data_IF_510109497614
#
_entry.id   IF_510109497614
#
_cell.length_a   1.000
_cell.length_b   1.000
_cell.length_c   1.000
_cell.angle_alpha   90.00
_cell.angle_beta   90.00
_cell.angle_gamma   90.00
#
_symmetry.space_group_name_H-M   'P 1'
#
loop_
_entity.id
_entity.type
_entity.pdbx_description
1 polymer ?
#
# COMPACT_ATOMS: atom_id res chain seq x y z
N UNK A 1 7.26 -29.73 -8.65
CA UNK A 1 7.99 -29.19 -10.32
C UNK A 1 6.69 -28.96 -11.23
N UNK A 2 7.10 -28.53 -12.08
CA UNK A 2 6.34 -28.55 -13.55
C UNK A 2 6.67 -28.17 -14.64
N UNK A 3 6.21 -28.97 -15.32
CA UNK A 3 6.62 -29.41 -16.54
C UNK A 3 6.34 -27.75 -17.87
N UNK A 4 7.26 -26.68 -17.45
CA UNK A 4 6.73 -26.12 -17.90
C UNK A 4 8.53 -25.36 -18.07
N UNK A 5 8.72 -24.21 -19.10
CA UNK A 5 10.28 -23.76 -19.51
C UNK A 5 10.57 -22.34 -18.50
N UNK A 6 9.24 -21.68 -18.56
CA UNK A 6 9.35 -20.16 -17.47
C UNK A 6 9.34 -20.68 -15.95
N UNK A 7 10.57 -21.23 -15.04
CA UNK A 7 10.17 -20.91 -13.84
C UNK A 7 11.83 -21.55 -13.66
N UNK A 8 12.25 -20.82 -12.19
CA UNK A 8 13.64 -21.46 -12.06
C UNK A 8 13.94 -23.23 -11.86
N UNK A 9 14.62 -23.60 -12.66
CA UNK A 9 15.72 -24.33 -12.84
C UNK A 9 15.66 -25.15 -11.11
N UNK A 10 15.28 -26.75 -10.99
CA UNK A 10 15.40 -27.09 -10.34
C UNK A 10 16.73 -27.88 -9.89
N UNK A 11 17.47 -27.15 -8.99
CA UNK A 11 19.01 -27.93 -8.71
C UNK A 11 19.31 -29.34 -8.47
N UNK A 12 18.80 -30.27 -9.60
CA UNK A 12 19.03 -31.33 -8.92
C UNK A 12 19.38 -32.01 -10.59
N UNK A 13 20.62 -33.49 -10.18
CA UNK A 13 20.98 -34.00 -11.12
C UNK A 13 20.78 -35.51 -11.39
N UNK A 14 20.62 -36.08 -12.05
CA UNK A 14 20.03 -37.65 -12.10
C UNK A 14 21.34 -38.36 -12.73
N UNK A 15 22.12 -39.32 -11.67
CA UNK A 15 23.09 -40.16 -12.14
C UNK A 15 22.41 -41.74 -12.09
N UNK A 16 22.71 -42.64 -13.00
CA UNK A 16 22.67 -43.78 -12.62
C UNK A 16 23.35 -44.60 -11.79
N UNK A 17 24.38 -44.34 -11.16
CA UNK A 17 24.77 -44.82 -10.06
C UNK A 17 24.90 -44.25 -8.69
N UNK A 18 24.40 -42.81 -8.98
CA UNK A 18 24.16 -41.81 -7.63
C UNK A 18 22.76 -41.67 -7.49
N UNK A 19 22.07 -41.91 -8.36
CA UNK A 19 20.73 -41.42 -8.02
C UNK A 19 20.22 -39.87 -8.28
N UNK A 20 19.65 -39.18 -7.36
CA UNK A 20 19.39 -38.35 -7.82
C UNK A 20 20.19 -37.02 -6.53
N UNK A 21 20.97 -36.36 -7.19
CA UNK A 21 21.91 -35.15 -6.18
C UNK A 21 21.89 -33.77 -6.52
N UNK A 22 22.18 -32.90 -5.40
CA UNK A 22 21.83 -31.81 -5.71
C UNK A 22 23.31 -31.11 -6.63
N UNK A 23 23.12 -30.31 -7.10
CA UNK A 23 24.43 -28.89 -8.09
C UNK A 23 25.19 -28.83 -6.77
N UNK A 24 25.85 -28.66 -6.99
CA UNK A 24 26.98 -28.22 -6.22
C UNK A 24 26.59 -26.82 -5.81
N UNK A 25 27.11 -25.80 -4.82
CA UNK A 25 27.16 -24.82 -4.87
C UNK A 25 27.80 -24.06 -5.72
N UNK A 26 29.27 -24.06 -5.97
CA UNK A 26 29.81 -23.38 -6.83
C UNK A 26 29.59 -23.43 -8.77
N UNK A 27 28.68 -24.04 -8.51
CA UNK A 27 27.84 -24.78 -10.13
C UNK A 27 26.29 -23.55 -10.04
N UNK A 28 25.99 -23.12 -8.55
CA UNK A 28 24.70 -22.21 -8.89
C UNK A 28 24.99 -21.16 -9.11
N UNK A 29 23.64 -20.50 -10.06
CA UNK A 29 22.71 -20.38 -10.21
C UNK A 29 22.94 -21.66 -11.48
N UNK A 30 21.49 -22.36 -12.00
CA UNK A 30 21.57 -23.17 -12.96
C UNK A 30 20.23 -22.26 -14.00
N UNK A 31 21.13 -21.65 -14.51
CA UNK A 31 20.25 -21.36 -15.73
C UNK A 31 19.41 -21.83 -16.77
N UNK A 32 18.55 -20.96 -16.95
CA UNK A 32 17.01 -20.84 -17.83
C UNK A 32 18.22 -20.62 -19.35
N UNK A 33 18.35 -22.24 -20.18
CA UNK A 33 18.85 -21.99 -21.77
C UNK A 33 17.61 -21.17 -22.29
N UNK A 34 18.53 -20.72 -23.52
CA UNK A 34 17.56 -19.95 -24.36
C UNK A 34 16.81 -20.99 -25.43
N UNK A 35 15.72 -20.96 -25.32
CA UNK A 35 14.65 -21.73 -26.09
C UNK A 35 13.78 -20.63 -27.16
N UNK A 36 13.42 -20.54 -28.21
CA UNK A 36 12.61 -20.13 -29.46
C UNK A 36 11.33 -20.64 -29.06
N UNK A 37 11.19 -22.03 -29.32
CA UNK A 37 9.97 -22.99 -29.09
C UNK A 37 9.56 -23.53 -27.65
N UNK A 38 9.60 -22.79 -26.53
CA UNK A 38 9.15 -23.16 -25.29
C UNK A 38 7.67 -23.33 -24.88
N UNK A 39 6.70 -23.51 -25.59
CA UNK A 39 5.19 -24.31 -25.87
C UNK A 39 5.10 -25.20 -25.32
N UNK A 40 4.58 -26.06 -24.40
CA UNK A 40 4.30 -27.14 -23.87
C UNK A 40 3.41 -28.11 -25.30
N UNK A 41 4.34 -29.39 -25.32
CA UNK A 41 4.09 -30.11 -26.64
C UNK A 41 2.57 -31.20 -26.69
N UNK A 42 2.11 -31.43 -25.50
CA UNK A 42 1.26 -31.58 -24.53
C UNK A 42 1.85 -33.32 -24.93
N UNK A 43 3.13 -33.69 -24.46
CA UNK A 43 3.64 -34.85 -24.60
C UNK A 43 4.26 -34.89 -23.23
N UNK A 44 4.01 -34.34 -21.96
CA UNK A 44 4.06 -34.53 -20.84
C UNK A 44 4.97 -34.07 -20.30
N UNK A 45 6.33 -33.94 -20.78
CA UNK A 45 7.60 -33.47 -20.22
C UNK A 45 7.67 -31.80 -20.74
N UNK A 46 8.73 -31.72 -19.57
CA UNK A 46 9.25 -29.89 -19.71
C UNK A 46 9.87 -29.36 -21.28
N UNK A 47 9.80 -28.70 -21.84
CA UNK A 47 10.12 -27.84 -23.14
C UNK A 47 11.82 -28.25 -22.85
N UNK A 48 12.06 -27.87 -21.83
CA UNK A 48 14.19 -27.63 -21.50
C UNK A 48 14.31 -29.46 -21.55
N UNK A 49 13.57 -30.42 -21.74
CA UNK A 49 14.00 -31.66 -22.00
C UNK A 49 14.27 -31.54 -23.82
N UNK A 50 14.16 -30.85 -24.33
CA UNK A 50 14.73 -30.83 -25.36
C UNK A 50 15.83 -30.01 -26.18
N UNK A 51 16.29 -29.74 -25.11
CA UNK A 51 17.65 -28.91 -25.21
C UNK A 51 18.96 -30.11 -24.76
N UNK A 52 19.39 -30.71 -25.29
CA UNK A 52 20.32 -31.96 -24.97
C UNK A 52 21.20 -31.08 -24.55
N UNK A 53 22.00 -30.14 -24.97
CA UNK A 53 23.37 -29.58 -24.90
C UNK A 53 22.88 -29.34 -23.00
N UNK A 54 21.60 -28.25 -22.96
CA UNK A 54 21.38 -28.52 -21.59
C UNK A 54 21.20 -29.36 -20.18
N UNK A 55 20.94 -29.97 -20.72
CA UNK A 55 20.11 -31.18 -20.09
C UNK A 55 21.37 -32.55 -19.64
N UNK A 56 22.52 -32.49 -20.59
CA UNK A 56 23.35 -33.91 -20.39
C UNK A 56 24.50 -32.66 -19.61
N UNK A 57 24.80 -33.37 -18.40
CA UNK A 57 25.67 -32.66 -17.85
C UNK A 57 26.84 -34.02 -16.88
N UNK A 58 27.58 -33.91 -15.88
CA UNK A 58 27.85 -34.80 -15.03
C UNK A 58 27.57 -35.07 -14.12
N UNK A 59 27.95 -35.88 -13.68
CA UNK A 59 27.68 -36.24 -12.05
C UNK A 59 28.57 -35.42 -11.09
N UNK A 60 28.29 -34.56 -10.17
CA UNK A 60 29.17 -34.32 -9.54
C UNK A 60 29.78 -35.38 -8.25
N UNK A 61 29.24 -36.18 -8.41
CA UNK A 61 29.77 -37.21 -6.98
C UNK A 61 30.99 -38.01 -7.89
N UNK A 62 30.66 -38.79 -9.56
CA UNK A 62 31.31 -39.89 -9.42
C UNK A 62 31.98 -39.63 -10.63
N UNK A 63 31.28 -38.22 -11.47
CA UNK A 63 32.86 -37.36 -12.80
C UNK A 63 31.22 -38.25 -14.47
N UNK A 64 31.19 -38.94 -14.05
CA UNK A 64 29.93 -40.03 -15.11
C UNK A 64 29.19 -38.90 -15.67
N UNK A 65 28.67 -39.37 -16.65
CA UNK A 65 27.33 -38.98 -17.57
C UNK A 65 25.99 -38.60 -16.98
N UNK A 66 25.10 -37.46 -16.70
CA UNK A 66 24.48 -37.81 -16.09
C UNK A 66 23.24 -36.41 -16.57
N UNK A 67 21.90 -36.42 -15.96
CA UNK A 67 21.05 -35.59 -16.79
C UNK A 67 20.78 -34.13 -15.60
N UNK A 68 19.84 -33.02 -16.18
CA UNK A 68 19.70 -32.39 -15.20
C UNK A 68 18.07 -32.57 -14.84
N UNK A 69 17.75 -32.28 -13.70
CA UNK A 69 16.25 -31.98 -13.25
C UNK A 69 15.68 -31.29 -14.60
N UNK A 70 14.81 -31.26 -15.34
CA UNK A 70 13.88 -30.97 -16.66
C UNK A 70 12.98 -29.95 -16.10
N UNK A 71 12.17 -29.79 -14.95
CA UNK A 71 11.03 -29.25 -14.59
C UNK A 71 11.94 -28.53 -14.21
N UNK A 72 10.65 -27.10 -13.44
CA UNK A 72 10.91 -26.01 -12.97
C UNK A 72 10.21 -25.85 -11.48
N UNK A 73 10.74 -25.21 -10.86
CA UNK A 73 9.72 -24.82 -9.27
C UNK A 73 8.40 -24.14 -9.97
N UNK A 74 7.82 -24.29 -9.43
CA UNK A 74 6.34 -23.39 -9.38
C UNK A 74 6.21 -21.93 -8.64
N UNK A 75 5.80 -20.64 -9.46
CA UNK A 75 5.70 -19.89 -9.06
C UNK A 75 5.56 -19.37 -7.36
N UNK A 76 4.28 -20.11 -6.71
CA UNK A 76 4.21 -20.09 -5.60
C UNK A 76 5.44 -20.69 -4.81
N UNK A 77 6.48 -21.28 -4.99
CA UNK A 77 7.78 -21.28 -4.52
C UNK A 77 8.43 -19.66 -4.05
N UNK A 78 8.37 -19.21 -5.08
CA UNK A 78 9.09 -17.93 -5.23
C UNK A 78 8.84 -16.65 -4.37
N UNK A 79 7.13 -17.02 -4.02
CA UNK A 79 6.44 -15.78 -3.96
C UNK A 79 6.03 -16.48 -2.55
N UNK A 80 6.86 -17.94 -1.91
CA UNK A 80 6.51 -17.62 -0.57
C UNK A 80 7.84 -17.42 0.13
N UNK A 81 8.75 -16.42 -0.19
CA UNK A 81 9.75 -16.33 0.50
C UNK A 81 10.15 -14.26 0.49
N UNK A 82 9.93 -14.06 -1.06
CA UNK A 82 10.42 -12.95 -1.62
C UNK A 82 10.16 -11.89 -0.53
N UNK A 83 9.38 -11.66 1.14
CA UNK A 83 9.49 -10.69 1.42
C UNK A 83 10.89 -10.53 2.76
N UNK A 84 11.33 -11.85 2.48
CA UNK A 84 12.70 -12.27 3.38
C UNK A 84 13.43 -11.70 2.58
N UNK A 85 13.85 -11.54 0.87
CA UNK A 85 14.51 -10.99 0.13
C UNK A 85 14.35 -9.41 -0.03
N UNK A 86 13.72 -8.98 -0.01
CA UNK A 86 13.65 -7.58 0.39
C UNK A 86 14.15 -7.03 1.05
N UNK A 87 15.08 -7.73 1.87
CA UNK A 87 15.56 -7.02 3.12
C UNK A 87 16.76 -7.07 2.48
N UNK A 88 17.43 -7.12 1.16
CA UNK A 88 18.81 -7.48 0.69
C UNK A 88 18.56 -8.13 -0.66
N UNK A 89 18.04 -6.75 -1.25
CA UNK A 89 17.75 -7.03 -2.87
C UNK A 89 19.57 -7.06 -3.72
N UNK A 90 20.44 -6.03 -2.66
CA UNK A 90 21.24 -5.90 -3.69
C UNK A 90 22.41 -6.35 -3.39
N UNK A 91 22.16 -7.85 -2.83
CA UNK A 91 23.56 -8.89 -2.69
C UNK A 91 23.30 -10.20 -3.19
N UNK A 92 24.27 -10.34 -3.97
CA UNK A 92 24.13 -11.76 -4.79
C UNK A 92 24.61 -13.28 -3.73
N UNK A 93 25.27 -12.77 -2.46
CA UNK A 93 25.90 -13.59 -1.85
C UNK A 93 25.40 -14.69 -1.35
N UNK A 94 23.92 -13.98 -0.74
CA UNK A 94 23.15 -14.68 0.45
C UNK A 94 21.87 -14.56 -0.17
N UNK A 95 20.63 -15.23 0.28
CA UNK A 95 19.31 -15.28 -0.06
C UNK A 95 19.16 -14.39 0.76
N UNK A 96 19.32 -13.80 1.96
CA UNK A 96 19.22 -12.53 2.89
C UNK A 96 20.22 -12.61 3.88
N UNK A 97 20.00 -10.97 4.21
CA UNK A 97 21.25 -10.66 5.92
C UNK A 97 20.29 -10.87 7.08
N UNK A 98 20.57 -11.42 7.93
CA UNK A 98 20.10 -12.25 8.97
C UNK A 98 20.13 -10.89 10.06
N UNK A 99 20.65 -10.15 10.06
CA UNK A 99 20.59 -8.87 10.82
C UNK A 99 19.70 -7.94 10.72
N UNK A 100 19.32 -7.93 9.25
CA UNK A 100 18.29 -7.42 8.68
C UNK A 100 16.92 -7.93 8.83
N UNK A 101 17.07 -9.56 8.59
CA UNK A 101 15.87 -10.05 8.77
C UNK A 101 15.46 -9.86 10.01
N UNK A 102 15.63 -9.95 10.87
CA UNK A 102 15.97 -9.66 12.71
C UNK A 102 15.72 -7.97 13.26
N UNK A 103 15.60 -7.18 12.22
CA UNK A 103 15.20 -5.81 12.24
C UNK A 103 13.76 -5.75 11.83
N UNK A 104 13.55 -6.31 10.62
CA UNK A 104 12.56 -5.69 9.97
C UNK A 104 11.50 -6.75 9.99
N UNK A 105 11.15 -8.14 10.22
CA UNK A 105 10.53 -9.44 10.16
C UNK A 105 10.44 -9.87 11.57
N UNK A 106 9.04 -9.93 11.66
CA UNK A 106 8.07 -10.50 10.71
C UNK A 106 7.52 -8.96 10.05
N UNK A 107 6.82 -9.30 9.08
CA UNK A 107 6.00 -7.95 8.22
C UNK A 107 5.02 -7.44 9.29
N UNK A 108 4.83 -6.09 9.79
CA UNK A 108 4.42 -5.65 11.01
C UNK A 108 2.51 -5.73 10.05
N UNK A 109 2.01 -5.78 9.09
CA UNK A 109 1.08 -5.46 8.35
C UNK A 109 1.39 -6.25 6.60
N UNK A 110 0.53 -6.91 6.37
CA UNK A 110 0.69 -7.69 4.60
C UNK A 110 -0.69 -7.50 4.35
N UNK A 111 -1.01 -6.33 2.99
CA UNK A 111 -2.41 -6.47 2.60
C UNK A 111 -2.41 -7.11 1.11
N UNK A 112 -3.35 -7.70 0.61
CA UNK A 112 -3.62 -8.34 -0.28
C UNK A 112 -4.72 -8.83 -0.43
N UNK A 113 -5.24 -9.40 -2.04
CA UNK A 113 -6.47 -9.91 -1.66
C UNK A 113 -7.08 -11.47 -1.21
N UNK A 114 -8.72 -11.78 -0.93
CA UNK A 114 -8.82 -12.75 -0.51
C UNK A 114 -8.27 -14.02 -1.20
N UNK A 115 -8.12 -13.74 -2.36
CA UNK A 115 -7.86 -14.75 -3.62
C UNK A 115 -6.28 -16.00 -3.20
N UNK A 116 -5.59 -15.36 -2.45
CA UNK A 116 -4.35 -15.83 -2.09
C UNK A 116 -4.45 -16.56 -0.63
N UNK A 117 -6.06 -16.62 -0.02
CA UNK A 117 -5.74 -17.08 1.32
C UNK A 117 -5.36 -18.73 1.59
N UNK A 118 -5.53 -19.52 0.88
CA UNK A 118 -5.39 -21.19 1.03
C UNK A 118 -4.54 -21.23 -0.28
N UNK A 119 -3.53 -20.42 -1.06
CA UNK A 119 -2.26 -20.38 -1.91
C UNK A 119 -1.23 -19.81 -1.36
N UNK A 120 -0.67 -18.73 -2.05
CA UNK A 120 0.23 -17.68 -1.29
C UNK A 120 0.47 -17.93 0.45
N UNK A 121 -0.57 -17.15 1.14
CA UNK A 121 -0.70 -17.18 2.39
C UNK A 121 -0.14 -18.43 3.27
N UNK A 122 -0.75 -19.42 2.88
CA UNK A 122 -0.43 -20.89 3.39
C UNK A 122 0.93 -21.18 3.31
N UNK A 123 1.51 -20.91 1.77
CA UNK A 123 3.11 -21.47 1.47
C UNK A 123 3.89 -20.60 2.00
N UNK A 124 3.54 -19.19 2.07
CA UNK A 124 4.68 -18.45 3.02
C UNK A 124 4.56 -18.63 4.37
N UNK A 125 3.64 -19.31 4.91
CA UNK A 125 3.18 -19.43 6.05
C UNK A 125 4.37 -20.80 6.35
N UNK A 126 4.12 -22.43 5.37
CA UNK A 126 4.64 -23.16 5.58
C UNK A 126 6.19 -23.26 5.40
N UNK A 127 6.86 -22.18 4.24
CA UNK A 127 8.01 -22.05 4.25
C UNK A 127 8.85 -21.14 5.59
N UNK A 128 8.32 -20.03 6.11
CA UNK A 128 8.44 -19.41 7.14
C UNK A 128 9.01 -20.57 8.66
N UNK A 129 7.89 -21.14 8.68
CA UNK A 129 7.97 -22.14 9.62
C UNK A 129 9.20 -23.30 9.57
N UNK A 130 9.09 -24.22 8.41
CA UNK A 130 9.89 -24.68 8.21
C UNK A 130 11.28 -23.97 8.04
N UNK A 131 11.76 -23.11 8.04
CA UNK A 131 12.98 -22.06 8.12
C UNK A 131 13.79 -21.68 9.35
N UNK A 132 12.45 -21.09 9.72
CA UNK A 132 12.61 -21.09 11.52
C UNK A 132 12.59 -22.38 12.53
N UNK A 133 12.47 -23.47 12.09
CA UNK A 133 12.78 -24.75 12.77
C UNK A 133 14.16 -24.81 12.43
N UNK A 134 14.55 -24.69 11.12
CA UNK A 134 15.65 -24.88 11.16
C UNK A 134 16.80 -23.62 11.16
N UNK A 135 16.42 -23.27 12.48
CA UNK A 135 17.18 -21.76 13.00
C UNK A 135 17.16 -20.63 12.56
N UNK A 136 16.77 -20.59 11.05
CA UNK A 136 17.64 -19.65 10.16
C UNK A 136 16.45 -18.23 10.01
N UNK A 137 15.06 -18.54 10.92
CA UNK A 137 13.93 -17.36 10.98
C UNK A 137 14.03 -17.31 12.46
N UNK A 138 14.03 -15.68 13.25
CA UNK A 138 13.54 -15.68 14.56
C UNK A 138 12.49 -15.75 14.79
N UNK A 139 11.22 -15.82 13.59
CA UNK A 139 10.18 -16.17 14.01
C UNK A 139 9.27 -16.97 12.53
N UNK A 140 7.98 -18.12 13.24
CA UNK A 140 7.62 -18.61 12.68
C UNK A 140 6.65 -17.94 11.44
N UNK A 141 6.06 -17.32 12.02
CA UNK A 141 4.85 -16.42 11.02
C UNK A 141 5.10 -15.43 10.96
N UNK A 142 5.19 -15.18 9.14
CA UNK A 142 5.84 -14.47 8.10
C UNK A 142 4.98 -12.59 8.47
N UNK A 143 3.67 -12.91 9.11
CA UNK A 143 3.33 -11.33 8.83
C UNK A 143 2.40 -11.53 10.01
N UNK A 144 2.33 -10.38 10.65
CA UNK A 144 1.82 -9.80 12.23
C UNK A 144 0.43 -9.64 12.52
N UNK A 145 0.07 -9.32 11.24
CA UNK A 145 -1.43 -8.53 10.86
C UNK A 145 -1.66 -8.91 9.23
N UNK A 146 -2.51 -9.69 9.08
CA UNK A 146 -3.12 -9.45 7.98
C UNK A 146 -4.26 -9.03 7.53
N UNK A 147 -4.32 -7.85 6.47
CA UNK A 147 -5.79 -7.25 6.05
C UNK A 147 -5.86 -7.32 4.68
N UNK A 148 -7.16 -8.15 4.14
CA UNK A 148 -7.81 -8.49 3.04
C UNK A 148 -8.09 -7.13 2.52
N UNK A 149 -8.07 -6.76 1.25
CA UNK A 149 -8.87 -5.91 0.04
C UNK A 149 -9.95 -6.27 -0.44
N UNK A 150 -11.15 -5.47 -0.54
CA UNK A 150 -12.29 -5.84 -1.45
C UNK A 150 -11.63 -6.15 -2.96
N UNK A 151 -12.83 -6.36 -4.00
CA UNK A 151 -12.47 -6.51 -5.21
C UNK A 151 -12.98 -5.39 -5.66
N UNK A 152 -12.04 -4.43 -6.59
CA UNK A 152 -12.82 -3.16 -7.58
C UNK A 152 -13.41 -3.44 -8.48
N UNK A 153 -14.66 -3.48 -8.83
CA UNK A 153 -15.59 -3.87 -10.22
C UNK A 153 -16.10 -2.39 -10.96
N UNK A 154 -15.74 -2.91 -12.09
CA UNK A 154 -16.97 -1.25 -12.96
C UNK A 154 -18.02 -2.16 -13.53
N UNK A 155 -19.27 -1.13 -13.03
CA UNK A 155 -20.55 -1.06 -13.52
C UNK A 155 -21.02 -2.54 -12.95
N UNK A 156 -20.81 -2.97 -11.74
CA UNK A 156 -21.11 -3.99 -10.65
C UNK A 156 -20.59 -5.21 -10.99
N UNK A 157 -19.42 -5.52 -11.81
CA UNK A 157 -18.57 -6.78 -12.16
C UNK A 157 -17.69 -6.42 -12.47
N UNK A 158 -16.76 -7.86 -12.26
CA UNK A 158 -15.28 -7.97 -11.86
C UNK A 158 -14.70 -7.37 -13.50
N UNK A 159 -13.29 -6.86 -12.74
CA UNK A 159 -12.90 -6.02 -14.61
C UNK A 159 -12.13 -6.99 -14.91
N UNK A 160 -12.05 -7.60 -16.02
CA UNK A 160 -11.29 -8.40 -17.05
C UNK A 160 -11.55 -7.91 -18.85
N UNK A 161 -10.49 -8.60 -19.32
CA UNK A 161 -9.84 -8.32 -20.46
C UNK A 161 -11.10 -8.65 -21.74
N UNK A 162 -11.60 -9.79 -21.23
CA UNK A 162 -12.89 -10.59 -21.33
C UNK A 162 -14.08 -10.22 -21.86
N UNK A 163 -14.38 -9.16 -20.52
CA UNK A 163 -15.12 -7.93 -20.35
C UNK A 163 -15.35 -6.84 -21.50
N UNK A 164 -14.39 -6.57 -21.71
CA UNK A 164 -13.95 -4.97 -22.47
C UNK A 164 -14.36 -3.88 -20.58
N UNK A 165 -14.53 -4.45 -19.94
CA UNK A 165 -14.46 -3.52 -18.81
C UNK A 165 -13.06 -3.00 -17.91
N UNK A 166 -12.22 -3.31 -18.28
CA UNK A 166 -10.85 -2.97 -17.61
C UNK A 166 -10.86 -1.23 -17.81
N UNK A 167 -10.25 -0.52 -16.58
CA UNK A 167 -10.26 0.51 -16.49
C UNK A 167 -8.74 0.54 -16.38
N UNK A 168 -8.01 1.76 -17.47
CA UNK A 168 -6.77 1.79 -17.37
C UNK A 168 -6.05 2.28 -16.51
N UNK A 169 -5.24 2.90 -14.91
CA UNK A 169 -5.01 3.86 -14.51
C UNK A 169 -4.22 4.65 -15.14
N UNK A 170 -3.29 4.38 -16.04
CA UNK A 170 -2.23 5.68 -16.48
C UNK A 170 -3.23 6.45 -17.45
N UNK A 171 -4.52 6.41 -17.76
CA UNK A 171 -5.41 7.35 -18.54
C UNK A 171 -6.15 8.26 -17.89
N UNK A 172 -6.42 7.54 -16.41
CA UNK A 172 -6.50 8.44 -15.15
C UNK A 172 -5.60 9.48 -14.79
N UNK A 173 -4.66 8.96 -14.70
CA UNK A 173 -2.93 9.70 -13.85
C UNK A 173 -2.85 10.70 -14.87
N UNK A 174 -2.74 10.77 -16.12
CA UNK A 174 -2.57 11.56 -17.04
C UNK A 174 -3.49 12.68 -17.08
N UNK A 175 -5.06 12.49 -16.96
CA UNK A 175 -5.76 13.25 -17.32
C UNK A 175 -6.57 13.93 -16.00
N UNK A 176 -5.94 13.29 -14.88
CA UNK A 176 -6.63 14.17 -13.74
C UNK A 176 -5.49 14.29 -12.43
N UNK A 177 -4.47 13.79 -12.84
CA UNK A 177 -3.39 13.66 -11.54
C UNK A 177 -3.65 12.41 -10.89
N UNK A 178 -2.39 11.88 -10.70
CA UNK A 178 -2.01 10.78 -9.48
C UNK A 178 -2.55 10.78 -8.37
N UNK A 179 -2.90 12.10 -7.39
CA UNK A 179 -3.22 12.30 -6.36
C UNK A 179 -5.35 12.35 -6.68
N UNK A 180 -5.70 12.71 -7.46
CA UNK A 180 -6.96 12.16 -7.75
C UNK A 180 -7.59 11.10 -7.85
N UNK A 181 -7.02 10.73 -8.85
CA UNK A 181 -6.69 8.84 -8.80
C UNK A 181 -7.03 7.93 -7.62
N UNK A 182 -5.75 8.04 -6.75
CA UNK A 182 -5.32 7.73 -5.80
C UNK A 182 -6.23 7.95 -4.43
N UNK A 183 -6.97 9.08 -4.18
CA UNK A 183 -7.93 9.51 -3.54
C UNK A 183 -9.49 8.75 -3.82
N UNK A 184 -9.50 8.95 -4.78
CA UNK A 184 -10.85 8.05 -6.08
C UNK A 184 -11.09 7.31 -5.06
N UNK A 185 -9.51 6.07 -5.67
CA UNK A 185 -9.53 4.69 -5.01
C UNK A 185 -9.44 4.41 -3.07
N UNK A 186 -9.12 5.44 -2.68
CA UNK A 186 -8.99 5.39 -1.20
C UNK A 186 -10.67 5.90 -0.82
N UNK A 187 -11.13 6.64 -1.39
CA UNK A 187 -12.97 6.84 -1.23
C UNK A 187 -13.69 5.97 -1.36
N UNK A 188 -13.64 4.98 -2.05
CA UNK A 188 -15.03 4.45 -2.65
C UNK A 188 -15.54 3.48 -1.28
N UNK A 189 -14.78 3.23 -0.55
CA UNK A 189 -15.77 2.68 0.83
C UNK A 189 -14.50 2.26 1.69
N UNK A 190 -15.59 1.37 2.39
CA UNK A 190 -14.21 0.49 3.43
C UNK A 190 -13.22 -0.50 2.80
N UNK A 191 -11.84 0.13 2.89
CA UNK A 191 -11.30 -1.02 2.55
C UNK A 191 -11.10 -2.51 2.22
N UNK A 192 -11.86 -3.12 3.24
CA UNK A 192 -12.01 -4.38 3.41
C UNK A 192 -13.50 -5.13 2.86
N UNK A 193 -14.23 -3.94 1.82
CA UNK A 193 -15.43 -4.31 0.99
C UNK A 193 -15.05 -4.34 -0.47
N UNK A 194 -16.18 -4.89 -0.87
CA UNK A 194 -15.74 -4.47 -2.44
C UNK A 194 -16.77 -3.09 -3.02
N UNK A 195 -16.12 -2.66 -4.24
CA UNK A 195 -16.68 -1.35 -4.51
C UNK A 195 -16.57 -1.52 -5.83
N UNK A 196 -17.33 -0.44 -6.31
CA UNK A 196 -17.71 -0.09 -7.78
C UNK A 196 -16.62 1.07 -8.08
N UNK A 197 -15.98 0.96 -9.19
CA UNK A 197 -14.87 2.53 -9.44
C UNK A 197 -16.12 3.03 -10.78
N UNK A 198 -15.95 4.44 -10.28
CA UNK A 198 -16.89 5.23 -10.88
C UNK A 198 -15.98 6.79 -11.64
N UNK A 199 -16.14 7.04 -12.28
CA UNK A 199 -15.22 8.37 -13.54
C UNK A 199 -15.98 9.65 -12.36
N UNK A 200 -17.06 9.48 -12.01
CA UNK A 200 -17.55 10.69 -11.34
C UNK A 200 -16.71 10.50 -9.96
N UNK A 201 -16.33 10.00 -9.19
CA UNK A 201 -16.00 9.28 -8.07
C UNK A 201 -14.16 10.38 -8.23
N UNK A 202 -13.76 9.79 -9.56
CA UNK A 202 -11.97 10.88 -9.93
C UNK A 202 -12.74 12.14 -9.66
N UNK A 203 -13.74 12.43 -10.73
CA UNK A 203 -14.24 14.27 -10.70
C UNK A 203 -14.45 14.88 -9.48
N UNK A 204 -15.17 13.68 -8.25
CA UNK A 204 -15.08 14.37 -7.57
C UNK A 204 -14.12 14.81 -6.31
N UNK A 205 -13.11 13.91 -6.32
CA UNK A 205 -12.04 14.18 -5.95
C UNK A 205 -10.69 15.36 -6.40
N UNK A 206 -11.18 15.32 -7.77
CA UNK A 206 -10.54 16.64 -8.45
C UNK A 206 -10.96 18.25 -8.20
N UNK A 207 -12.14 17.83 -8.05
CA UNK A 207 -13.01 19.78 -7.31
C UNK A 207 -12.39 19.77 -5.67
N UNK A 208 -12.41 18.09 -4.66
CA UNK A 208 -12.20 18.65 -3.46
C UNK A 208 -10.59 19.21 -3.43
N UNK A 209 -9.84 18.49 -4.30
CA UNK A 209 -8.50 18.95 -4.29
C UNK A 209 -8.11 20.26 -4.78
N UNK A 210 -9.13 20.85 -5.31
CA UNK A 210 -8.71 22.18 -6.38
C UNK A 210 -9.24 22.83 -5.01
N UNK A 211 -10.36 22.76 -4.88
CA UNK A 211 -10.83 23.54 -3.16
C UNK A 211 -9.82 23.69 -2.23
N UNK A 212 -9.17 22.40 -2.10
CA UNK A 212 -7.90 22.66 -0.92
C UNK A 212 -6.80 23.72 -1.29
N UNK A 213 -6.31 23.17 -2.93
CA UNK A 213 -6.13 24.48 -3.72
C UNK A 213 -5.80 25.85 -3.07
N UNK A 214 -6.99 26.07 -3.40
CA UNK A 214 -7.73 28.06 -2.89
C UNK A 214 -7.69 28.31 -2.12
N UNK A 215 -7.78 27.49 -0.85
CA UNK A 215 -8.00 27.24 0.20
C UNK A 215 -6.09 27.63 0.99
N UNK A 216 -5.21 26.77 0.33
CA UNK A 216 -3.67 27.26 0.93
C UNK A 216 -2.97 27.69 -0.24
N UNK A 217 -3.08 27.81 -1.33
CA UNK A 217 -2.51 28.54 -1.98
C UNK A 217 -2.51 29.86 -2.37
N UNK A 218 -2.89 30.91 -1.38
CA UNK A 218 -3.73 32.15 -1.56
C UNK A 218 -1.64 33.21 -1.38
N UNK A 219 -1.71 33.47 -2.18
CA UNK A 219 -0.79 34.54 -2.80
C UNK A 219 -0.72 35.96 -2.38
N UNK A 220 -1.51 36.15 -1.32
CA UNK A 220 -1.80 37.06 -0.96
C UNK A 220 -2.82 37.97 -1.40
N UNK A 221 -4.01 37.59 -2.00
CA UNK A 221 -4.99 38.25 -2.97
C UNK A 221 -6.45 38.46 -2.17
N UNK A 222 -6.18 38.31 -0.79
CA UNK A 222 -7.13 39.05 0.57
C UNK A 222 -6.37 39.74 1.17
N UNK A 223 -6.01 41.37 0.20
CA UNK A 223 -6.29 42.61 0.94
C UNK A 223 -7.65 43.06 0.74
N UNK A 224 -7.89 43.30 2.10
CA UNK A 224 -7.62 44.29 3.10
C UNK A 224 -8.70 44.09 4.28
N UNK A 225 -7.65 43.89 5.38
CA UNK A 225 -7.86 45.52 6.56
C UNK A 225 -6.99 45.11 7.75
N UNK A 226 -5.77 45.52 8.14
CA UNK A 226 -4.61 45.26 8.89
C UNK A 226 -5.12 46.02 10.04
N UNK A 227 -5.93 45.83 11.09
CA UNK A 227 -6.49 46.06 12.31
C UNK A 227 -7.60 45.79 12.50
N UNK A 228 -7.89 43.86 12.85
CA UNK A 228 -8.36 43.50 14.19
C UNK A 228 -8.14 43.64 15.06
N UNK A 229 -8.50 43.08 16.41
CA UNK A 229 -8.37 43.73 17.93
C UNK A 229 -8.07 42.18 17.96
N UNK A 230 -7.07 41.66 19.10
CA UNK A 230 -6.72 40.11 19.17
C UNK A 230 -8.14 39.25 19.79
N UNK A 231 -8.23 38.60 18.61
CA UNK A 231 -9.66 37.42 19.00
C UNK A 231 -10.30 37.02 20.25
N UNK A 232 -11.57 37.11 20.45
CA UNK A 232 -12.14 36.61 21.61
C UNK A 232 -11.74 35.01 21.98
N UNK A 233 -11.40 34.86 23.77
CA UNK A 233 -11.00 33.86 23.61
C UNK A 233 -12.00 32.55 23.07
N UNK A 234 -13.25 33.15 23.04
CA UNK A 234 -13.80 31.51 22.20
C UNK A 234 -14.29 31.77 21.08
N UNK A 235 -13.08 32.41 20.02
CA UNK A 235 -12.84 32.26 18.58
C UNK A 235 -11.29 31.45 18.55
N UNK A 236 -10.26 31.96 19.37
CA UNK A 236 -9.14 31.18 19.94
C UNK A 236 -9.59 29.81 20.19
N UNK A 237 -10.60 29.41 21.03
CA UNK A 237 -11.00 27.82 21.25
C UNK A 237 -11.50 27.51 20.50
N UNK A 238 -12.08 27.53 19.40
CA UNK A 238 -12.59 26.92 18.11
C UNK A 238 -12.03 26.37 17.59
N UNK A 239 -10.52 26.81 16.85
CA UNK A 239 -9.41 26.29 16.40
C UNK A 239 -8.63 25.23 16.67
N UNK A 240 -8.60 25.14 18.21
CA UNK A 240 -8.06 24.40 19.09
C UNK A 240 -8.38 22.95 19.42
N UNK A 241 -9.90 23.02 19.30
CA UNK A 241 -11.06 21.94 20.03
C UNK A 241 -10.75 21.07 17.83
N UNK A 242 -11.95 22.29 17.57
CA UNK A 242 -11.75 21.68 15.63
C UNK A 242 -10.33 20.53 15.15
N UNK A 243 -9.40 21.57 15.16
CA UNK A 243 -7.47 20.84 15.03
C UNK A 243 -7.34 19.81 15.43
N UNK A 244 -7.30 19.72 17.00
CA UNK A 244 -7.82 18.73 17.58
C UNK A 244 -8.33 17.13 17.23
N UNK A 245 -9.57 17.66 17.26
CA UNK A 245 -10.70 16.79 16.38
C UNK A 245 -10.42 16.26 15.31
N UNK A 246 -9.58 16.89 14.47
CA UNK A 246 -9.76 16.11 13.03
C UNK A 246 -8.39 15.52 13.13
N UNK A 247 -6.90 16.06 13.78
CA UNK A 247 -5.71 15.01 14.03
C UNK A 247 -6.39 13.92 14.53
N UNK A 248 -6.57 13.71 15.67
CA UNK A 248 -7.15 12.18 16.18
C UNK A 248 -8.07 12.01 15.19
N UNK A 249 -8.85 12.11 14.40
CA UNK A 249 -9.63 11.10 13.88
C UNK A 249 -9.30 10.58 12.64
N UNK A 250 -8.35 11.72 11.88
CA UNK A 250 -7.46 11.10 10.83
C UNK A 250 -6.45 9.89 10.93
N UNK A 251 -5.72 10.42 12.26
CA UNK A 251 -4.69 9.42 12.78
C UNK A 251 -5.51 8.30 12.94
N UNK A 252 -6.71 7.86 13.77
CA UNK A 252 -7.74 6.51 14.34
C UNK A 252 -8.05 5.67 12.89
N UNK A 253 -7.99 6.84 12.08
CA UNK A 253 -9.14 6.22 10.70
C UNK A 253 -7.77 5.83 10.20
N UNK A 254 -6.80 6.11 10.14
CA UNK A 254 -5.50 5.75 9.14
C UNK A 254 -4.79 4.57 9.86
N UNK A 255 -5.00 4.70 11.03
CA UNK A 255 -4.10 3.32 11.86
C UNK A 255 -5.58 2.41 11.51
N UNK A 256 -6.68 2.34 11.67
CA UNK A 256 -7.74 1.34 11.13
C UNK A 256 -8.22 0.98 10.10
N UNK A 257 -7.15 1.61 8.43
CA UNK A 257 -7.53 1.76 7.56
C UNK A 257 -8.82 2.05 6.98
N UNK A 258 -9.32 2.83 7.47
CA UNK A 258 -10.65 3.07 7.08
C UNK A 258 -10.40 4.60 6.63
N UNK A 259 -9.83 4.74 4.94
CA UNK A 259 -9.12 5.60 4.59
C UNK A 259 -10.57 6.58 3.92
N UNK A 260 -11.77 6.04 3.93
CA UNK A 260 -12.55 6.79 3.01
C UNK A 260 -13.39 8.07 4.28
N UNK A 261 -13.72 7.48 5.78
CA UNK A 261 -14.07 8.22 6.69
C UNK A 261 -12.54 9.35 6.94
N UNK A 262 -11.83 9.20 6.61
CA UNK A 262 -10.74 9.81 7.15
C UNK A 262 -10.38 11.13 5.84
N UNK A 263 -10.67 10.73 4.73
CA UNK A 263 -10.86 11.59 3.77
C UNK A 263 -11.79 12.43 3.46
N UNK A 264 -13.00 11.44 4.39
CA UNK A 264 -14.25 12.62 4.53
C UNK A 264 -14.27 13.84 5.76
N UNK A 265 -13.52 13.34 6.64
CA UNK A 265 -13.01 14.50 7.74
C UNK A 265 -12.29 15.41 7.38
N UNK A 266 -11.28 15.15 6.39
CA UNK A 266 -10.42 16.22 5.31
C UNK A 266 -11.51 17.17 4.65
N UNK A 267 -12.72 16.61 4.08
CA UNK A 267 -13.13 17.40 3.27
C UNK A 267 -14.37 17.97 4.24
N UNK A 268 -14.88 17.41 5.74
CA UNK A 268 -15.66 18.38 6.57
C UNK A 268 -14.96 19.67 7.03
N UNK A 269 -13.24 19.19 7.26
CA UNK A 269 -12.63 20.73 7.11
C UNK A 269 -12.65 21.20 6.30
N UNK A 270 -12.09 20.73 5.58
CA UNK A 270 -11.86 21.41 4.60
C UNK A 270 -12.97 23.24 3.96
N UNK A 271 -14.40 22.34 4.30
CA UNK A 271 -15.82 23.08 4.32
C UNK A 271 -15.79 24.12 5.45
N UNK A 272 -15.00 23.56 6.70
CA UNK A 272 -15.59 24.60 8.05
C UNK A 272 -14.36 25.29 7.71
N UNK A 273 -13.40 25.16 7.34
CA UNK A 273 -12.00 26.41 7.16
C UNK A 273 -12.32 27.46 5.93
N UNK A 274 -13.49 26.93 5.10
CA UNK A 274 -13.79 27.89 3.98
C UNK A 274 -14.89 28.74 4.75
N UNK A 275 -15.43 28.26 5.51
CA UNK A 275 -16.95 29.14 6.24
C UNK A 275 -15.95 29.88 7.40
N UNK A 276 -15.07 29.73 8.00
CA UNK A 276 -14.18 30.30 8.92
C UNK A 276 -13.48 31.34 8.64
N UNK A 277 -14.09 32.19 8.03
CA UNK A 277 -13.69 33.92 7.69
C UNK A 277 -12.97 34.77 9.17
N UNK A 278 -13.51 34.19 10.33
CA UNK A 278 -12.92 35.40 11.21
C UNK A 278 -12.03 34.44 12.50
N UNK A 279 -10.94 33.48 11.97
CA UNK A 279 -10.26 33.24 12.49
C UNK A 279 -8.82 34.11 12.03
N UNK A 280 -7.93 34.39 13.36
CA UNK A 280 -6.84 34.76 13.79
C UNK A 280 -5.89 34.72 12.57
N UNK A 281 -5.12 35.56 11.74
CA UNK A 281 -4.45 35.19 10.27
C UNK A 281 -3.23 33.57 10.89
N UNK A 282 -3.06 33.81 12.12
CA UNK A 282 -2.07 33.04 12.67
C UNK A 282 -2.57 31.13 12.92
N UNK A 283 -3.97 30.93 13.30
CA UNK A 283 -4.22 30.08 13.77
C UNK A 283 -4.91 29.58 12.10
N UNK A 284 -5.44 31.00 11.49
CA UNK A 284 -5.64 30.13 9.55
C UNK A 284 -4.51 29.76 9.24
N UNK A 285 -3.08 29.96 9.60
CA UNK A 285 -1.81 28.99 9.00
C UNK A 285 -1.73 28.27 9.24
N UNK A 286 -2.35 27.91 10.54
CA UNK A 286 -1.73 26.53 11.58
C UNK A 286 -3.06 25.50 10.91
N UNK A 287 -3.99 26.04 10.60
CA UNK A 287 -4.95 25.06 10.30
C UNK A 287 -4.71 25.26 8.69
N UNK A 288 -4.49 25.49 7.77
CA UNK A 288 -4.22 25.22 6.87
C UNK A 288 -2.76 24.24 6.31
N UNK A 289 -1.62 24.39 7.23
CA UNK A 289 -0.53 23.76 7.67
C UNK A 289 -1.06 21.93 8.06
N UNK A 290 -2.03 21.91 9.11
CA UNK A 290 -2.65 21.14 9.05
C UNK A 290 -3.42 20.11 8.53
N UNK A 291 -4.15 20.82 7.87
CA UNK A 291 -5.09 20.17 6.82
C UNK A 291 -3.57 19.33 5.45
N UNK A 292 -2.95 20.51 4.87
CA UNK A 292 -2.02 19.75 4.73
C UNK A 292 -0.96 18.46 4.66
N UNK A 293 -0.63 18.83 5.89
CA UNK A 293 0.15 17.33 6.70
C UNK A 293 -0.64 16.17 6.72
N UNK A 294 -1.59 16.99 7.02
CA UNK A 294 -2.80 15.16 7.18
C UNK A 294 -3.58 14.55 5.71
N UNK A 295 -3.45 15.88 5.02
CA UNK A 295 -3.84 14.80 3.17
C UNK A 295 -2.38 14.14 2.98
N UNK A 296 -1.53 14.83 3.59
CA UNK A 296 -0.20 14.47 2.41
C UNK A 296 0.01 12.47 2.12
N UNK A 297 -0.41 11.97 3.27
CA UNK A 297 -0.55 10.43 3.14
C UNK A 297 -1.70 9.70 1.51
N UNK A 298 -2.29 10.75 1.44
CA UNK A 298 -3.34 10.34 0.07
C UNK A 298 -3.14 11.32 -0.49
N UNK A 299 -2.64 12.17 -0.44
CA UNK A 299 -2.51 13.18 -2.04
C UNK A 299 -1.37 14.14 -1.78
N UNK A 300 0.04 12.80 -2.20
CA UNK A 300 1.15 13.81 -1.51
C UNK A 300 2.00 14.91 -2.85
N UNK A 301 1.54 14.90 -3.97
CA UNK A 301 2.08 15.61 -4.72
C UNK A 301 1.53 17.04 -4.19
N UNK A 302 -0.04 17.46 -4.38
CA UNK A 302 -0.37 18.80 -4.24
C UNK A 302 -0.07 19.07 -2.57
N UNK A 303 -0.21 17.93 -1.71
CA UNK A 303 0.45 18.64 -0.39
C UNK A 303 1.84 19.01 -0.34
N UNK A 304 2.84 18.33 -0.81
CA UNK A 304 3.93 18.98 -1.03
C UNK A 304 3.95 20.32 -1.49
N UNK A 305 3.34 20.42 -3.01
CA UNK A 305 3.21 21.94 -3.24
C UNK A 305 2.92 22.89 -2.42
N UNK A 306 1.74 22.36 -1.77
CA UNK A 306 1.14 23.28 -0.64
C UNK A 306 1.62 23.63 0.86
N UNK A 307 2.44 22.36 0.98
CA UNK A 307 3.90 22.68 1.83
C UNK A 307 4.78 24.01 1.81
N UNK A 308 5.33 24.35 0.96
CA UNK A 308 6.25 24.79 0.37
C UNK A 308 5.50 26.38 0.37
N UNK A 309 4.82 26.37 -0.12
CA UNK A 309 3.75 27.84 -0.32
C UNK A 309 3.33 28.42 1.00
N UNK A 310 2.99 27.61 1.66
CA UNK A 310 2.79 27.75 3.15
C UNK A 310 3.89 28.56 4.10
N UNK A 311 4.88 28.68 3.36
CA UNK A 311 6.64 28.25 4.07
C UNK A 311 6.75 27.14 5.10
N UNK A 312 6.45 26.23 4.69
CA UNK A 312 6.79 24.77 5.44
C UNK A 312 8.08 24.76 4.54
N UNK A 313 9.41 24.27 6.04
CA UNK A 313 10.34 23.89 5.40
C UNK A 313 10.72 22.10 4.79
N UNK A 314 11.81 21.56 4.26
CA UNK A 314 12.05 20.54 3.86
C UNK A 314 10.55 20.24 3.07
N UNK A 315 10.53 18.65 2.75
CA UNK A 315 9.43 18.14 2.27
C UNK A 315 8.19 18.03 3.45
N UNK A 316 7.00 17.88 3.12
CA UNK A 316 5.75 17.25 3.75
C UNK A 316 6.01 16.33 3.77
N UNK A 317 6.66 15.09 3.95
CA UNK A 317 6.92 14.06 4.07
C UNK A 317 8.06 13.78 5.17
N UNK A 318 9.14 14.89 5.26
CA UNK A 318 9.88 14.67 6.65
C UNK A 318 9.10 15.71 7.70
N UNK A 319 8.32 16.43 7.71
CA UNK A 319 7.44 16.70 8.67
C UNK A 319 6.80 16.37 9.82
N UNK A 320 6.96 16.30 11.03
CA UNK A 320 6.65 15.15 12.10
C UNK A 320 5.11 15.37 11.75
N UNK A 321 4.02 14.31 12.12
CA UNK A 321 2.88 14.27 12.29
C UNK A 321 2.15 15.24 13.08
N UNK A 322 1.27 16.04 12.88
CA UNK A 322 0.64 17.10 13.83
C UNK A 322 0.12 16.58 15.75
N UNK A 323 0.35 17.04 16.03
CA UNK A 323 -0.25 16.38 17.44
C UNK A 323 -1.66 16.64 17.68
N UNK A 324 -2.77 16.00 18.38
CA UNK A 324 -4.03 16.54 18.53
C UNK A 324 -3.86 17.23 19.94
N UNK A 325 -3.97 18.73 19.66
CA UNK A 325 -4.53 19.70 21.16
C UNK A 325 -5.55 18.82 21.98
N UNK A 326 -5.83 18.34 23.02
CA UNK A 326 -6.34 18.02 24.17
C UNK A 326 -7.05 19.04 24.43
N UNK A 327 -8.20 19.45 23.78
CA UNK A 327 -8.97 20.71 24.66
C UNK A 327 -10.39 20.38 24.67
N UNK A 328 -10.71 20.40 26.00
CA UNK A 328 -12.35 19.77 27.08
C UNK A 328 -12.97 21.03 26.19
N UNK A 329 -14.27 20.30 25.36
CA UNK A 329 -15.76 20.81 24.92
C UNK A 329 -16.25 21.51 26.28
N UNK A 330 -16.43 22.54 26.62
CA UNK A 330 -16.91 23.59 27.32
C UNK A 330 -18.20 23.49 27.30
N UNK A 331 -18.48 23.46 26.11
CA UNK A 331 -20.38 23.42 25.76
C UNK A 331 -20.44 22.53 24.80
N UNK A 332 -21.76 21.33 24.97
CA UNK A 332 -22.27 20.58 24.45
C UNK A 332 -23.49 20.90 24.21
N UNK A 333 -23.69 20.48 22.69
CA UNK A 333 -24.85 20.55 22.06
C UNK A 333 -25.93 18.85 22.63
N UNK A 334 -26.91 19.09 23.25
CA UNK A 334 -27.65 17.98 24.14
C UNK A 334 -29.19 17.88 23.18
N UNK A 335 -29.37 16.86 23.01
CA UNK A 335 -30.80 16.47 22.25
C UNK A 335 -31.65 16.15 22.91
N UNK A 336 -32.51 17.34 23.25
CA UNK A 336 -33.96 16.44 24.23
C UNK A 336 -34.55 16.17 23.63
N UNK A 337 -34.85 14.97 24.85
CA UNK A 337 -36.11 14.07 23.60
C UNK A 337 -37.32 13.95 24.77
N UNK A 338 -38.79 13.44 24.18
CA UNK A 338 -39.76 13.30 25.15
C UNK A 338 -40.29 11.83 24.05
N UNK A 339 -40.29 11.21 25.31
CA UNK A 339 -40.93 9.81 24.48
C UNK A 339 -40.05 9.20 23.30
N UNK A 340 -38.40 9.49 23.57
CA UNK A 340 -37.54 8.99 22.52
C UNK A 340 -37.70 9.57 21.54
N UNK A 341 -38.57 10.76 21.17
CA UNK A 341 -38.21 11.93 19.74
C UNK A 341 -37.73 12.80 20.15
N UNK A 342 -36.61 13.23 19.41
CA UNK A 342 -35.97 14.42 19.31
C UNK A 342 -36.76 15.91 19.08
N UNK A 343 -36.83 16.57 20.44
CA UNK A 343 -38.07 17.76 20.26
C UNK A 343 -36.95 19.09 20.38
N UNK A 344 -35.46 18.68 20.95
CA UNK A 344 -35.09 20.33 20.64
C UNK A 344 -33.76 19.53 21.01
N UNK A 345 -32.24 20.43 20.60
CA UNK A 345 -31.32 20.23 20.68
C UNK A 345 -30.93 22.18 21.52
N UNK A 346 -30.09 21.87 22.68
CA UNK A 346 -29.57 23.30 23.18
C UNK A 346 -28.37 23.03 23.69
N UNK A 347 -27.37 24.16 23.48
CA UNK A 347 -26.33 24.20 24.10
C UNK A 347 -25.80 24.88 25.62
#
# INVERSE_FOLDING_TARGET
SRQRYWGPPIPIVYCAAGGALPVPDDQLPVLLPPLDEFRPTGAGVSPLATVAEWVNTTCPQCGGPATRETDVSDNFLDSAWYFLRYTSTERDDVPWDDARVRRWLPVGMYTGGPEHATMHHLYARFISMALHDIGLLPHAEPFARLRLHGTITRDGRKMSKSRGNVVNPDEYIARYGADATRMALLFLGPFDEDADFSDRGVVGMVRFLARVWELCADDGRRTTDDQRPAAEESERRQWSVVGGRLVTRVTEELHARRFHTAIAALMEFANWLRGANELPAEQAAEARRTLVLLLAPFAPHISEELWERLGGAGSVHDAPWPAAAIVAETVHELAVQVDGRVRERIR
#
